data_IF_282117544660
#
_entry.id   IF_282117544660
#
_cell.length_a   1.000
_cell.length_b   1.000
_cell.length_c   1.000
_cell.angle_alpha   90.00
_cell.angle_beta   90.00
_cell.angle_gamma   90.00
#
_symmetry.space_group_name_H-M   'P 1'
#
loop_
_entity.id
_entity.type
_entity.pdbx_description
1 polymer ?
#
# COMPACT_ATOMS: atom_id res chain seq x y z
N UNK A 1 11.96 -10.23 22.13
CA UNK A 1 10.40 -10.30 22.04
C UNK A 1 9.84 -9.89 20.84
N UNK A 2 9.13 -10.82 19.87
CA UNK A 2 8.56 -10.62 19.03
C UNK A 2 7.56 -8.83 18.87
N UNK A 3 8.02 -8.26 17.99
CA UNK A 3 7.22 -7.05 18.38
C UNK A 3 5.80 -7.04 17.76
N UNK A 4 5.35 -6.29 18.31
CA UNK A 4 3.43 -6.39 18.03
C UNK A 4 3.35 -6.03 16.42
N UNK A 5 4.05 -4.83 15.87
CA UNK A 5 4.21 -4.45 15.00
C UNK A 5 4.67 -5.74 13.71
N UNK A 6 5.44 -6.75 13.91
CA UNK A 6 6.22 -7.51 13.18
C UNK A 6 5.41 -8.70 13.00
N UNK A 7 4.58 -9.04 14.22
CA UNK A 7 3.77 -9.85 13.70
C UNK A 7 1.97 -9.53 13.33
N UNK A 8 1.84 -8.32 13.51
CA UNK A 8 1.29 -7.76 12.22
C UNK A 8 1.08 -8.10 10.91
N UNK A 9 2.72 -7.42 10.40
CA UNK A 9 2.69 -7.37 9.39
C UNK A 9 3.01 -8.63 8.95
N UNK A 10 3.64 -10.11 9.86
CA UNK A 10 3.50 -11.08 8.93
C UNK A 10 2.33 -11.42 8.92
N UNK A 11 1.37 -11.40 9.73
CA UNK A 11 0.03 -12.22 9.61
C UNK A 11 -0.57 -11.88 8.67
N UNK A 12 -0.70 -10.75 8.45
CA UNK A 12 -1.42 -9.97 7.07
C UNK A 12 -0.67 -10.29 5.97
N UNK A 13 0.41 -10.61 5.72
CA UNK A 13 1.15 -11.23 4.41
C UNK A 13 0.96 -12.72 4.03
N UNK A 14 1.03 -13.28 5.22
CA UNK A 14 0.58 -14.89 5.25
C UNK A 14 -0.76 -15.37 4.75
N UNK A 15 -1.56 -14.31 5.35
CA UNK A 15 -3.09 -14.00 5.06
C UNK A 15 -3.43 -13.50 3.11
N UNK A 16 -2.42 -12.76 3.14
CA UNK A 16 -2.21 -12.43 1.31
C UNK A 16 -1.84 -13.69 0.38
N UNK A 17 -0.70 -14.54 0.87
CA UNK A 17 -0.02 -15.24 0.47
C UNK A 17 -1.04 -17.11 0.27
N UNK A 18 -1.82 -16.52 1.36
CA UNK A 18 -2.93 -17.81 1.20
C UNK A 18 -4.11 -17.46 0.42
N UNK A 19 -4.18 -16.23 -0.77
CA UNK A 19 -5.22 -15.98 -0.85
C UNK A 19 -6.31 -15.96 0.05
N UNK A 20 -6.45 -15.44 1.14
CA UNK A 20 -7.36 -14.36 1.86
C UNK A 20 -6.87 -13.03 2.30
N UNK A 21 -6.78 -12.64 1.46
CA UNK A 21 -5.77 -11.06 1.63
C UNK A 21 -6.87 -10.03 2.73
N UNK A 22 -8.38 -9.89 2.40
CA UNK A 22 -9.27 -9.60 3.02
C UNK A 22 -9.22 -9.91 4.35
N UNK A 23 -9.33 -10.75 4.47
CA UNK A 23 -9.03 -11.59 6.27
C UNK A 23 -7.81 -10.29 7.03
N UNK A 24 -6.93 -10.21 5.73
CA UNK A 24 -5.30 -9.20 6.33
C UNK A 24 -5.72 -7.76 6.77
N UNK A 25 -6.80 -7.31 6.08
CA UNK A 25 -7.26 -5.64 6.00
C UNK A 25 -7.05 -5.57 7.18
N UNK A 26 -7.93 -5.96 8.67
CA UNK A 26 -8.19 -5.57 10.08
C UNK A 26 -6.27 -5.48 10.64
N UNK A 27 -5.71 -6.46 10.69
CA UNK A 27 -3.98 -6.68 11.07
C UNK A 27 -3.45 -5.26 10.33
N UNK A 28 -3.42 -5.25 8.89
CA UNK A 28 -2.83 -3.67 8.63
C UNK A 28 -3.18 -2.85 8.66
N UNK A 29 -4.92 -2.59 9.08
CA UNK A 29 -5.42 -1.16 9.68
C UNK A 29 -4.99 -1.24 11.14
N UNK A 30 -5.04 -2.32 12.21
CA UNK A 30 -4.26 -2.09 13.31
C UNK A 30 -2.88 -1.30 13.38
N UNK A 31 -1.93 -2.23 11.85
CA UNK A 31 -0.51 -1.66 12.30
C UNK A 31 -0.45 -0.60 11.90
N UNK A 32 -1.25 -0.33 10.46
CA UNK A 32 -1.09 1.35 10.46
C UNK A 32 -1.48 2.21 11.31
N UNK A 33 -2.25 2.01 12.23
CA UNK A 33 -2.84 3.17 13.25
C UNK A 33 -1.74 3.20 14.59
N UNK A 34 -1.12 2.26 14.80
CA UNK A 34 -0.16 2.09 15.81
C UNK A 34 1.07 2.55 15.19
N UNK A 35 1.64 2.13 13.66
CA UNK A 35 3.00 2.47 12.84
C UNK A 35 2.46 3.36 11.78
N UNK A 36 1.78 4.61 11.94
CA UNK A 36 1.89 4.96 10.48
C UNK A 36 2.95 5.35 9.20
N UNK A 37 3.85 5.13 9.83
CA UNK A 37 5.25 5.22 9.02
C UNK A 37 5.86 3.96 8.20
N UNK A 38 4.88 2.28 8.62
CA UNK A 38 5.25 1.53 7.93
C UNK A 38 5.35 0.96 6.78
N UNK A 39 6.41 1.36 5.84
CA UNK A 39 6.32 1.03 4.87
C UNK A 39 5.27 -0.16 3.82
N UNK A 40 6.36 -0.91 4.46
CA UNK A 40 5.92 -2.30 4.08
C UNK A 40 4.30 -2.91 4.20
N UNK A 41 4.13 -2.00 5.66
CA UNK A 41 2.36 -2.33 5.98
C UNK A 41 1.55 -1.31 4.82
N UNK A 42 1.93 -0.18 4.37
CA UNK A 42 1.32 0.70 3.26
C UNK A 42 1.58 0.11 2.24
N UNK A 43 2.39 -0.20 1.59
CA UNK A 43 2.35 -1.71 0.73
C UNK A 43 1.28 -2.47 0.65
N UNK A 44 1.36 -3.27 1.47
CA UNK A 44 0.24 -4.47 1.27
C UNK A 44 -1.17 -3.96 1.63
N UNK A 45 -1.23 -3.17 2.57
CA UNK A 45 -2.65 -2.15 2.48
C UNK A 45 -3.35 -1.66 0.86
N UNK A 46 -2.14 -0.74 0.37
CA UNK A 46 -2.59 -0.38 -0.87
C UNK A 46 -2.60 -1.34 -1.99
N UNK A 47 -1.67 -2.68 -1.84
CA UNK A 47 -2.24 -3.49 -2.92
C UNK A 47 -3.49 -4.11 -2.96
N UNK A 48 -3.70 -4.49 -1.66
CA UNK A 48 -5.17 -4.50 -1.26
C UNK A 48 -6.51 -3.80 -1.77
N UNK A 49 -6.46 -2.41 -1.34
CA UNK A 49 -7.44 -1.62 -2.15
C UNK A 49 -7.39 -1.49 -3.23
N UNK A 50 -6.41 -1.98 -4.23
CA UNK A 50 -6.04 -1.95 -5.80
C UNK A 50 -7.03 -3.59 -6.03
N UNK A 51 -6.30 -4.20 -5.86
CA UNK A 51 -6.81 -5.70 -6.04
C UNK A 51 -7.91 -6.33 -5.32
N UNK A 52 -8.42 -6.12 -4.77
CA UNK A 52 -9.67 -6.92 -3.65
C UNK A 52 -10.67 -6.07 -3.45
N UNK A 53 -10.44 -4.56 -3.58
CA UNK A 53 -11.19 -3.45 -2.43
C UNK A 53 -11.82 -2.44 -3.81
N UNK A 54 -10.60 -2.28 -4.57
CA UNK A 54 -11.32 -1.58 -5.91
C UNK A 54 -11.12 0.24 -5.32
N UNK A 55 -10.67 0.22 -4.29
CA UNK A 55 -10.21 1.65 -3.60
C UNK A 55 -9.06 2.24 -4.24
N UNK A 56 -9.27 2.26 -5.50
CA UNK A 56 -8.12 3.45 -5.85
C UNK A 56 -7.44 4.69 -5.09
N UNK A 57 -8.57 4.78 -4.42
CA UNK A 57 -8.61 6.49 -3.84
C UNK A 57 -7.86 6.34 -2.28
N UNK A 58 -8.15 4.85 -1.92
CA UNK A 58 -7.42 4.47 -0.84
C UNK A 58 -6.44 3.70 -0.80
N UNK A 59 -6.06 3.48 -2.19
CA UNK A 59 -4.29 2.86 -2.37
C UNK A 59 -3.60 3.80 -2.83
N UNK A 60 -4.02 5.21 -3.02
CA UNK A 60 -3.24 6.68 -3.77
C UNK A 60 -2.84 6.90 -2.27
N UNK A 61 -3.46 7.07 -1.56
CA UNK A 61 -3.55 7.90 -0.16
C UNK A 61 -1.91 6.60 0.31
N UNK A 62 -2.52 5.46 0.73
CA UNK A 62 -0.81 4.64 0.90
C UNK A 62 0.14 4.69 0.33
N UNK A 63 0.35 4.86 -1.17
CA UNK A 63 1.47 5.40 -1.88
C UNK A 63 2.03 6.78 -1.74
N UNK A 64 0.95 7.53 -1.79
CA UNK A 64 1.60 8.90 -1.31
C UNK A 64 2.26 9.36 0.07
N UNK A 65 1.31 7.74 0.75
CA UNK A 65 2.02 8.19 2.41
C UNK A 65 3.80 7.37 1.94
N UNK A 66 3.75 6.22 1.36
CA UNK A 66 5.31 5.90 1.22
C UNK A 66 6.09 6.98 0.79
N UNK A 67 5.77 8.02 -0.38
CA UNK A 67 6.56 8.58 -0.60
C UNK A 67 6.23 9.81 0.16
N UNK A 68 5.98 10.30 0.74
CA UNK A 68 6.34 11.19 1.61
C UNK A 68 7.15 10.77 2.63
N UNK A 69 7.60 9.63 3.10
CA UNK A 69 8.38 8.80 4.27
C UNK A 69 9.61 8.45 3.59
N UNK A 70 9.93 8.21 2.32
CA UNK A 70 10.88 7.66 1.42
C UNK A 70 10.67 8.16 -0.11
N UNK A 71 11.25 9.27 -0.34
CA UNK A 71 10.93 10.11 -1.72
C UNK A 71 11.51 9.33 -2.53
N UNK A 72 12.36 8.62 -2.02
CA UNK A 72 13.30 7.90 -3.78
C UNK A 72 12.40 6.02 -3.80
N UNK A 73 11.22 6.19 -3.13
CA UNK A 73 10.83 4.63 -2.50
C UNK A 73 10.21 4.28 -3.88
N UNK A 74 11.46 3.94 -5.13
CA UNK A 74 10.71 3.08 -6.57
C UNK A 74 9.50 2.25 -6.51
N UNK A 75 9.12 1.32 -5.72
CA UNK A 75 7.88 0.52 -5.53
C UNK A 75 6.42 1.53 -5.50
N UNK A 76 6.71 2.05 -4.16
CA UNK A 76 5.59 3.07 -3.60
C UNK A 76 5.27 3.98 -5.32
N UNK A 77 6.15 4.94 -6.18
CA UNK A 77 6.22 5.65 -7.28
C UNK A 77 5.92 5.13 -8.18
N UNK A 78 5.93 3.24 -8.66
CA UNK A 78 5.13 2.57 -9.45
C UNK A 78 4.08 2.27 -9.13
N UNK A 79 3.72 2.02 -7.61
CA UNK A 79 2.41 1.53 -7.85
C UNK A 79 1.23 2.94 -7.69
N UNK A 80 1.63 4.09 -7.71
CA UNK A 80 1.25 5.01 -7.25
C UNK A 80 0.64 5.38 -9.42
N UNK A 81 1.68 5.14 -9.71
CA UNK A 81 1.64 5.42 -11.67
C UNK A 81 0.14 4.19 -11.55
N UNK A 82 0.36 3.18 -11.10
CA UNK A 82 -0.54 2.12 -11.46
C UNK A 82 -2.13 2.36 -11.45
N UNK A 83 -2.21 2.96 -10.07
CA UNK A 83 -3.45 3.38 -9.47
C UNK A 83 -3.91 4.54 -10.33
N UNK A 84 -3.02 5.63 -10.64
CA UNK A 84 -3.09 6.84 -11.46
C UNK A 84 -3.90 6.23 -13.13
N UNK A 85 -3.00 5.15 -13.33
CA UNK A 85 -3.24 4.99 -15.11
C UNK A 85 -4.91 4.07 -14.79
N UNK A 86 -5.43 3.59 -14.04
CA UNK A 86 -6.36 2.26 -13.38
C UNK A 86 -7.38 3.71 -13.08
N UNK A 87 -7.16 4.51 -12.60
CA UNK A 87 -8.55 5.32 -12.10
C UNK A 87 -8.55 6.31 -13.32
N UNK A 88 -7.96 6.23 -14.46
CA UNK A 88 -8.16 6.83 -15.74
C UNK A 88 -7.81 8.57 -15.58
N UNK A 89 -6.66 8.82 -14.65
CA UNK A 89 -6.13 9.97 -14.34
C UNK A 89 -4.87 9.90 -15.28
N UNK A 90 -5.01 9.70 -16.56
CA UNK A 90 -3.99 10.07 -17.49
C UNK A 90 -3.21 11.27 -17.29
N UNK A 91 -3.67 12.36 -16.73
CA UNK A 91 -2.63 13.64 -16.21
C UNK A 91 -1.34 12.95 -14.78
N UNK A 92 -2.43 12.50 -13.98
CA UNK A 92 -1.72 12.82 -12.93
C UNK A 92 -0.37 11.13 -13.75
N UNK A 93 -0.80 9.76 -14.31
CA UNK A 93 0.40 9.24 -14.47
C UNK A 93 1.04 9.56 -16.03
N UNK A 94 1.10 10.83 -16.57
CA UNK A 94 1.79 11.25 -17.50
C UNK A 94 3.02 11.96 -16.45
N UNK A 95 2.51 12.68 -15.33
CA UNK A 95 3.61 13.06 -14.45
C UNK A 95 4.60 12.04 -13.72
N UNK A 96 4.38 11.07 -13.43
CA UNK A 96 4.54 9.41 -12.59
C UNK A 96 5.57 9.17 -13.34
N UNK A 97 5.18 8.94 -14.68
CA UNK A 97 6.45 8.37 -15.74
C UNK A 97 7.83 9.15 -15.75
N UNK A 98 7.64 10.92 -15.30
CA UNK A 98 8.93 11.58 -15.70
C UNK A 98 9.81 11.50 -14.70
N UNK A 99 9.10 11.07 -13.52
CA UNK A 99 9.37 11.15 -11.87
C UNK A 99 10.35 9.65 -11.67
N UNK A 100 10.44 8.56 -12.49
CA UNK A 100 10.20 7.05 -11.88
C UNK A 100 11.58 7.02 -13.45
#
# INVERSE_FOLDING_TARGET
>A
KPDFRSALFNLALLLSDSGRSLEGAPFLHQLISHHPDHVKGLLLLGDLYVNHLGDLRAAEKCYRRILSLEPDNVQGLHNLCVVMVEAGDLGGARACLKEA
#
